data_IF_876189991743
#
_entry.id   IF_876189991743
#
_cell.length_a   1.000
_cell.length_b   1.000
_cell.length_c   1.000
_cell.angle_alpha   90.00
_cell.angle_beta   90.00
_cell.angle_gamma   90.00
#
_symmetry.space_group_name_H-M   'P 1'
#
loop_
_entity.id
_entity.type
_entity.pdbx_description
1 polymer ?
#
# COMPACT_ATOMS: atom_id res chain seq x y z
N UNK A 1 6.59 3.85 -8.85
CA UNK A 1 6.44 3.62 -7.40
C UNK A 1 5.75 4.82 -6.78
N UNK A 2 5.10 5.31 -7.27
CA UNK A 2 4.23 6.44 -6.97
C UNK A 2 2.89 6.68 -7.03
N UNK A 3 3.12 5.50 -8.40
CA UNK A 3 1.51 4.91 -8.83
C UNK A 3 0.71 4.31 -8.11
N UNK A 4 1.47 3.08 -7.65
CA UNK A 4 1.59 2.23 -6.58
C UNK A 4 1.16 2.65 -5.67
N UNK A 5 1.26 3.33 -4.60
CA UNK A 5 1.10 4.21 -3.54
C UNK A 5 -0.48 5.01 -3.75
N UNK A 6 -0.53 5.47 -4.53
CA UNK A 6 -1.37 6.51 -5.10
C UNK A 6 -2.77 5.55 -5.33
N UNK A 7 -2.92 4.08 -6.28
CA UNK A 7 -3.57 3.36 -6.68
C UNK A 7 -3.91 2.67 -4.90
N UNK A 8 -3.49 2.21 -4.15
CA UNK A 8 -3.69 1.96 -3.10
C UNK A 8 -4.34 3.02 -1.63
N UNK A 9 -4.04 4.00 -2.14
CA UNK A 9 -5.13 5.16 -1.19
C UNK A 9 -5.46 5.86 -1.52
N UNK A 10 -6.18 6.25 -2.77
CA UNK A 10 -6.62 7.18 -3.17
C UNK A 10 -7.58 6.73 -4.57
N UNK A 11 -6.99 5.58 -5.34
CA UNK A 11 -7.88 4.83 -6.55
C UNK A 11 -8.58 3.56 -5.89
N UNK A 12 -8.66 3.25 -4.39
CA UNK A 12 -8.84 1.92 -3.96
C UNK A 12 -10.42 1.59 -3.80
N UNK A 13 -11.00 2.33 -4.52
CA UNK A 13 -12.66 2.52 -4.42
C UNK A 13 -12.91 2.17 -6.36
N UNK A 14 -13.27 0.73 -6.62
CA UNK A 14 -13.81 0.43 -8.19
C UNK A 14 -14.93 1.40 -8.10
N UNK A 15 -15.40 1.69 -7.19
CA UNK A 15 -17.13 2.52 -7.28
C UNK A 15 -17.00 4.05 -7.91
N UNK A 16 -15.93 4.66 -7.33
CA UNK A 16 -16.21 5.64 -7.24
C UNK A 16 -14.98 6.16 -8.47
N UNK A 17 -15.75 6.61 -9.94
CA UNK A 17 -14.81 7.00 -10.82
C UNK A 17 -13.88 8.73 -10.39
N UNK A 18 -14.31 9.09 -9.38
CA UNK A 18 -13.63 11.02 -8.85
C UNK A 18 -12.75 10.41 -8.26
N UNK A 19 -11.69 11.45 -8.51
CA UNK A 19 -10.76 11.90 -7.19
C UNK A 19 -10.60 13.16 -7.09
N UNK A 20 -11.38 13.72 -5.75
CA UNK A 20 -11.01 14.84 -5.42
C UNK A 20 -10.05 15.56 -5.18
N UNK A 21 -9.72 17.00 -5.57
CA UNK A 21 -9.01 17.66 -4.99
C UNK A 21 -8.26 18.03 -3.55
N UNK A 22 -9.50 17.81 -2.72
CA UNK A 22 -9.29 17.80 -1.40
C UNK A 22 -9.00 16.44 -0.36
N UNK A 23 -8.94 15.68 -1.67
CA UNK A 23 -8.47 14.08 -1.08
C UNK A 23 -7.08 13.84 -1.30
N UNK A 24 -6.34 14.94 -2.42
CA UNK A 24 -5.26 14.76 -2.61
C UNK A 24 -4.41 16.03 -1.77
N UNK A 25 -5.13 17.16 -1.40
CA UNK A 25 -4.49 17.88 -0.21
C UNK A 25 -4.55 17.38 1.04
N UNK A 26 -5.30 16.76 1.23
CA UNK A 26 -4.88 15.60 2.39
C UNK A 26 -3.62 14.80 2.59
N UNK A 27 -2.75 14.66 1.37
CA UNK A 27 -1.79 13.73 1.65
C UNK A 27 -0.60 14.33 1.03
N UNK A 28 0.44 13.58 1.61
CA UNK A 28 2.11 14.24 0.99
C UNK A 28 2.40 12.70 0.49
N UNK A 29 3.36 13.19 0.00
CA UNK A 29 4.49 11.65 -1.01
C UNK A 29 5.42 11.66 0.04
N UNK A 30 6.13 10.64 0.92
CA UNK A 30 7.48 10.83 1.65
C UNK A 30 8.04 9.51 0.60
N UNK A 31 9.37 9.34 0.56
CA UNK A 31 9.79 7.75 0.14
C UNK A 31 10.83 7.63 1.24
N UNK A 32 10.77 5.78 1.87
CA UNK A 32 11.76 5.85 2.72
C UNK A 32 13.05 4.67 2.16
N UNK A 33 13.85 4.95 3.31
CA UNK A 33 14.68 3.42 2.72
C UNK A 33 14.96 2.79 3.85
N UNK A 34 15.66 2.01 3.47
CA UNK A 34 16.05 0.41 4.40
C UNK A 34 17.54 1.07 4.97
N UNK A 35 17.62 0.86 6.36
CA UNK A 35 18.90 1.43 7.09
C UNK A 35 19.36 -0.63 7.33
N UNK A 36 18.63 -1.50 7.33
CA UNK A 36 19.11 -2.41 7.29
C UNK A 36 18.22 -3.88 6.20
N UNK A 37 19.01 -4.83 6.07
CA UNK A 37 17.68 -6.00 5.12
C UNK A 37 16.82 -5.76 5.74
N UNK A 38 15.49 -6.45 5.42
CA UNK A 38 14.15 -6.45 6.16
C UNK A 38 14.00 -8.02 6.16
N UNK A 39 13.42 -8.31 7.24
CA UNK A 39 12.40 -10.07 7.08
C UNK A 39 11.38 -9.85 6.82
N UNK A 40 11.39 -9.71 5.91
CA UNK A 40 9.63 -9.95 5.09
C UNK A 40 9.02 -11.07 5.34
N UNK A 41 7.81 -11.37 5.74
CA UNK A 41 6.92 -12.81 5.37
C UNK A 41 6.39 -12.51 4.23
N UNK A 42 6.57 -13.75 3.26
CA UNK A 42 6.32 -13.40 1.91
C UNK A 42 4.72 -13.59 1.90
N UNK A 43 3.77 -13.09 1.97
CA UNK A 43 2.08 -13.08 1.44
C UNK A 43 1.56 -13.47 -0.06
N UNK A 44 3.05 -13.71 -0.93
CA UNK A 44 2.57 -14.11 -2.12
C UNK A 44 2.12 -15.57 -2.49
N UNK A 45 1.75 -15.58 -3.58
CA UNK A 45 0.35 -16.99 -3.82
C UNK A 45 0.79 -18.02 -2.90
N UNK A 46 2.03 -18.32 -2.76
CA UNK A 46 1.85 -20.05 -1.99
C UNK A 46 1.90 -19.73 -0.57
N UNK A 47 2.13 -18.70 -0.06
CA UNK A 47 2.08 -18.02 1.22
C UNK A 47 0.65 -17.97 1.69
N UNK A 48 0.16 -17.90 0.92
CA UNK A 48 -1.81 -17.54 0.96
C UNK A 48 -2.51 -18.66 1.54
N UNK A 49 -2.27 -19.73 0.77
CA UNK A 49 -2.73 -21.24 0.99
C UNK A 49 -1.98 -21.69 2.53
N UNK A 50 -1.08 -21.38 3.11
CA UNK A 50 -0.59 -21.77 4.41
C UNK A 50 -0.91 -21.45 5.79
N UNK A 51 -2.03 -20.07 5.36
CA UNK A 51 -3.11 -19.21 6.15
C UNK A 51 -4.41 -19.90 6.10
N UNK A 52 -4.68 -20.81 5.27
CA UNK A 52 -6.12 -20.95 5.01
C UNK A 52 -6.79 -19.52 4.12
N UNK A 53 -5.96 -18.69 3.45
CA UNK A 53 -6.55 -17.56 2.63
C UNK A 53 -6.41 -18.02 1.35
N UNK A 54 -7.66 -17.11 0.79
CA UNK A 54 -7.60 -17.16 -1.46
C UNK A 54 -7.17 -15.87 -1.36
N UNK A 55 -6.63 -15.71 -2.30
CA UNK A 55 -5.58 -14.33 -3.22
C UNK A 55 -7.24 -13.65 -3.17
N UNK A 56 -8.13 -13.92 -3.31
CA UNK A 56 -9.58 -13.49 -3.55
C UNK A 56 -9.55 -12.52 -2.08
N UNK A 57 -9.35 -13.23 -0.65
CA UNK A 57 -9.30 -12.62 0.62
C UNK A 57 -8.23 -11.27 0.72
N UNK A 58 -7.30 -11.50 -0.05
CA UNK A 58 -5.79 -10.53 -0.31
C UNK A 58 -6.44 -9.29 -0.79
N UNK A 59 -7.52 -9.82 -2.08
CA UNK A 59 -7.99 -8.42 -2.94
C UNK A 59 -9.07 -8.36 -2.87
N UNK A 60 -9.96 -8.40 -1.55
CA UNK A 60 -11.64 -8.66 -1.27
C UNK A 60 -11.33 -7.01 -0.28
N UNK A 61 -12.61 -6.93 -0.35
CA UNK A 61 -13.00 -5.78 0.91
C UNK A 61 -13.47 -5.76 2.04
N UNK A 62 -13.22 -7.11 2.62
CA UNK A 62 -13.30 -8.10 3.55
C UNK A 62 -11.89 -7.15 4.87
N UNK A 63 -11.43 -6.52 5.04
CA UNK A 63 -10.37 -5.84 5.92
C UNK A 63 -10.41 -6.76 7.26
N UNK A 64 -11.37 -7.69 7.63
CA UNK A 64 -10.79 -8.24 8.72
C UNK A 64 -10.34 -9.66 8.94
N UNK A 65 -10.77 -10.45 7.98
CA UNK A 65 -9.12 -11.38 7.81
C UNK A 65 -8.09 -11.05 7.56
N UNK A 66 -7.62 -10.04 6.21
CA UNK A 66 -6.20 -9.23 6.17
C UNK A 66 -5.74 -8.70 7.60
N UNK A 67 -6.57 -8.36 8.34
CA UNK A 67 -6.36 -7.57 9.83
C UNK A 67 -5.93 -8.85 10.54
N UNK A 68 -6.65 -9.75 10.76
CA UNK A 68 -6.13 -11.30 12.10
C UNK A 68 -5.00 -11.98 11.05
N UNK A 69 -4.88 -12.23 9.77
CA UNK A 69 -3.47 -12.63 9.49
C UNK A 69 -2.07 -11.65 10.04
N UNK A 70 -2.36 -10.89 9.82
CA UNK A 70 -1.63 -9.60 9.63
C UNK A 70 -1.30 -9.84 11.58
N UNK A 71 -2.09 -9.67 12.31
CA UNK A 71 -1.64 -9.83 14.01
C UNK A 71 -1.37 -10.99 14.13
N UNK A 72 -1.53 -12.24 13.55
CA UNK A 72 -0.99 -13.18 13.58
C UNK A 72 0.20 -13.49 13.38
N UNK A 73 0.67 -12.99 12.38
CA UNK A 73 2.20 -13.30 11.75
C UNK A 73 2.77 -12.34 12.79
N UNK A 74 2.54 -10.82 13.25
CA UNK A 74 2.85 -9.89 14.01
C UNK A 74 3.42 -11.01 15.30
N UNK A 75 1.93 -11.16 15.79
CA UNK A 75 2.32 -12.24 17.17
C UNK A 75 2.89 -13.51 16.77
N UNK A 76 3.41 -14.54 16.02
CA UNK A 76 4.10 -15.44 16.37
C UNK A 76 5.55 -15.56 15.36
N UNK A 77 5.86 -14.55 14.64
CA UNK A 77 6.98 -14.33 13.72
C UNK A 77 7.97 -12.91 14.10
N UNK A 78 9.10 -13.21 13.72
CA UNK A 78 9.98 -12.11 14.21
C UNK A 78 10.13 -11.10 13.07
N UNK A 79 9.24 -11.48 11.85
CA UNK A 79 9.12 -10.58 11.35
C UNK A 79 9.40 -9.09 10.83
N UNK A 80 9.91 -8.26 10.35
CA UNK A 80 9.52 -7.37 9.95
C UNK A 80 8.68 -5.99 9.48
N UNK A 81 7.92 -7.07 8.31
CA UNK A 81 6.61 -6.28 7.68
C UNK A 81 6.08 -7.89 6.64
N UNK A 82 5.34 -7.36 6.21
CA UNK A 82 4.60 -8.60 5.33
C UNK A 82 4.76 -7.86 3.43
N UNK A 83 5.26 -9.01 2.78
CA UNK A 83 5.12 -8.52 1.39
C UNK A 83 3.87 -9.06 0.93
N UNK A 84 3.28 -8.58 -0.02
CA UNK A 84 2.30 -8.94 -0.90
C UNK A 84 2.29 -8.13 -2.41
N UNK A 85 1.02 -8.81 -3.06
CA UNK A 85 1.05 -7.93 -4.51
C UNK A 85 -0.26 -7.21 -4.21
N UNK A 86 0.26 -5.54 -4.63
CA UNK A 86 -0.72 -5.08 -5.06
C UNK A 86 -1.81 -5.74 -5.96
N UNK A 87 -3.13 -4.80 -5.56
CA UNK A 87 -3.84 -5.30 -6.42
C UNK A 87 -4.34 -4.43 -8.01
N UNK A 88 -3.66 -3.39 -8.19
CA UNK A 88 -4.26 -2.95 -9.17
C UNK A 88 -2.45 -3.22 -10.00
N UNK A 89 -1.88 -3.50 -10.31
CA UNK A 89 -0.58 -3.31 -10.84
C UNK A 89 0.62 -5.30 -10.69
N UNK A 90 -0.07 -6.22 -9.93
CA UNK A 90 0.78 -7.01 -9.60
C UNK A 90 2.24 -6.53 -9.18
N UNK A 91 2.45 -5.50 -8.44
CA UNK A 91 3.87 -5.02 -8.02
C UNK A 91 4.01 -5.41 -6.44
N UNK A 92 5.32 -5.65 -6.21
CA UNK A 92 5.75 -6.11 -4.96
C UNK A 92 5.56 -4.49 -3.85
N UNK A 93 4.50 -4.77 -2.79
CA UNK A 93 4.05 -3.75 -1.68
C UNK A 93 4.53 -4.24 -0.45
N UNK A 94 4.98 -3.49 0.33
CA UNK A 94 5.26 -4.07 2.15
C UNK A 94 4.19 -2.75 3.02
N UNK A 95 4.13 -4.34 3.68
CA UNK A 95 3.40 -3.73 5.23
C UNK A 95 4.27 -3.63 6.34
N UNK A 96 4.73 -3.00 7.04
CA UNK A 96 5.54 -2.63 7.79
C UNK A 96 5.06 -2.72 9.31
N UNK A 97 5.64 -3.41 10.63
CA UNK A 97 5.61 -3.67 11.79
C UNK A 97 6.23 -2.86 12.35
N UNK A 98 5.74 -1.81 13.28
CA UNK A 98 6.38 -1.21 14.22
C UNK A 98 7.43 -1.35 14.81
N UNK A 99 8.17 -2.61 15.15
CA UNK A 99 9.45 -3.52 15.19
C UNK A 99 10.38 -3.17 14.54
N UNK A 100 9.96 -2.80 12.99
CA UNK A 100 11.15 -2.65 12.06
C UNK A 100 11.20 -0.62 11.63
N UNK A 101 10.73 0.01 13.00
CA UNK A 101 10.74 0.95 12.64
C UNK A 101 12.20 1.85 12.60
N UNK A 102 13.42 1.65 13.78
CA UNK A 102 14.61 1.08 13.28
C UNK A 102 15.37 1.23 12.04
N UNK A 103 14.66 0.11 11.74
CA UNK A 103 15.24 -0.05 10.01
C UNK A 103 14.64 1.07 8.84
N UNK A 104 13.82 1.91 9.35
CA UNK A 104 13.60 2.76 8.26
C UNK A 104 14.03 4.05 8.72
N UNK A 105 14.59 4.69 7.35
CA UNK A 105 15.25 5.83 7.33
C UNK A 105 14.25 6.65 5.84
N UNK A 106 13.87 8.19 6.88
CA UNK A 106 13.40 8.76 5.58
C UNK A 106 14.18 9.72 4.64
N UNK A 107 14.21 9.51 3.12
CA UNK A 107 14.79 9.95 2.19
C UNK A 107 14.60 11.29 2.43
N UNK A 108 15.13 12.30 1.31
CA UNK A 108 15.33 13.72 0.78
C UNK A 108 14.03 14.07 0.06
N UNK A 109 12.97 12.66 -0.30
CA UNK A 109 11.79 13.15 -0.46
C UNK A 109 11.09 12.90 0.61
N UNK A 110 10.84 14.22 1.51
CA UNK A 110 9.94 14.32 2.48
C UNK A 110 8.49 15.36 2.56
N UNK A 111 7.18 14.53 2.52
CA UNK A 111 6.19 15.54 3.02
C UNK A 111 6.08 16.46 1.85
N UNK A 112 6.23 15.52 0.15
CA UNK A 112 6.25 16.63 -1.34
C UNK A 112 4.20 15.99 -1.48
N UNK A 113 4.00 17.54 -1.43
CA UNK A 113 2.24 17.44 -2.12
C UNK A 113 2.54 17.19 -3.49
N UNK A 114 1.37 16.15 -3.51
CA UNK A 114 0.91 15.44 -5.37
C UNK A 114 0.22 17.08 -5.61
N UNK A 115 0.78 17.68 -6.94
CA UNK A 115 0.49 18.51 -7.66
C UNK A 115 -1.37 18.41 -8.71
N UNK A 116 -1.90 18.57 -8.92
CA UNK A 116 -3.03 18.87 -9.90
C UNK A 116 -2.59 18.19 -11.36
N UNK A 117 -1.75 18.47 -11.03
CA UNK A 117 -1.20 17.77 -12.90
C UNK A 117 -0.70 16.33 -12.69
N UNK A 118 0.30 16.06 -11.56
CA UNK A 118 0.31 14.84 -11.07
C UNK A 118 -0.89 13.86 -10.95
N UNK A 119 -1.77 14.38 -10.07
CA UNK A 119 -3.21 14.28 -9.68
C UNK A 119 -3.71 13.30 -10.79
N UNK A 120 -3.99 14.21 -11.76
CA UNK A 120 -4.38 14.68 -13.10
C UNK A 120 -4.19 12.98 -13.98
N UNK A 121 -2.68 13.11 -13.92
CA UNK A 121 -1.91 11.82 -14.73
C UNK A 121 -1.91 10.27 -14.20
N UNK A 122 -1.83 10.55 -12.79
CA UNK A 122 -2.14 9.28 -11.82
C UNK A 122 -3.64 8.84 -11.54
N UNK A 123 -4.55 9.83 -11.53
CA UNK A 123 -5.85 9.09 -11.61
C UNK A 123 -6.10 8.48 -13.21
N UNK A 124 -5.90 8.87 -14.04
CA UNK A 124 -5.85 8.46 -15.67
C UNK A 124 -5.25 7.39 -15.56
N UNK A 125 -4.27 7.17 -14.88
CA UNK A 125 -3.82 5.55 -15.33
C UNK A 125 -4.54 4.73 -14.29
N UNK A 126 -5.28 4.91 -13.34
CA UNK A 126 -6.41 4.12 -13.04
C UNK A 126 -7.58 4.04 -13.60
N UNK A 127 -7.65 4.78 -14.56
CA UNK A 127 -8.73 5.23 -15.06
C UNK A 127 -10.08 5.96 -14.49
N UNK A 128 -9.32 6.68 -13.63
CA UNK A 128 -10.09 8.00 -12.72
C UNK A 128 -10.01 9.01 -13.06
N UNK A 129 -11.17 10.12 -13.23
CA UNK A 129 -11.30 11.71 -13.02
C UNK A 129 -10.79 12.42 -11.95
N UNK A 130 -9.63 13.28 -11.93
CA UNK A 130 -9.15 13.86 -11.11
C UNK A 130 -10.58 15.41 -10.78
N UNK A 131 -11.03 15.59 -10.20
CA UNK A 131 -12.22 16.54 -10.09
C UNK A 131 -11.42 17.85 -8.77
N UNK A 132 -11.50 19.00 -9.39
CA UNK A 132 -11.57 19.90 -8.31
C UNK A 132 -12.88 20.00 -7.41
N UNK A 133 -12.40 20.38 -6.37
CA UNK A 133 -13.75 20.29 -5.53
C UNK A 133 -14.14 21.67 -4.31
#
# INVERSE_FOLDING_TARGET
MLETAFGETLARTPETPYILSSGIEARVRSAFETTRALRLYPLIAAGVSAHGLSLTDLHGIDYLRCWRVSAEIHATTVADGILYTSRFDNHRCVALFDRAADAIAETTTKAIAIGAAEATVLARHYGKIFAES
#
